data_IF_190829674441
#
_entry.id   IF_190829674441
#
_cell.length_a   1.000
_cell.length_b   1.000
_cell.length_c   1.000
_cell.angle_alpha   90.00
_cell.angle_beta   90.00
_cell.angle_gamma   90.00
#
_symmetry.space_group_name_H-M   'P 1'
#
loop_
_entity.id
_entity.type
_entity.pdbx_description
1 polymer ?
#
# COMPACT_ATOMS: atom_id res chain seq x y z
N UNK A 1 38.80 31.19 25.45
CA UNK A 1 37.22 30.90 24.93
C UNK A 1 37.48 29.56 24.52
N UNK A 2 38.38 28.60 24.67
CA UNK A 2 38.37 27.67 23.89
C UNK A 2 38.53 25.80 24.58
N UNK A 3 37.70 25.81 25.72
CA UNK A 3 37.51 24.77 26.00
C UNK A 3 36.14 24.53 25.77
N UNK A 4 35.05 24.81 25.03
CA UNK A 4 34.04 24.28 24.90
C UNK A 4 34.22 24.16 23.03
N UNK A 5 34.57 24.31 22.44
CA UNK A 5 35.15 23.71 20.84
C UNK A 5 35.88 22.41 20.92
N UNK A 6 36.75 22.64 21.85
CA UNK A 6 36.97 20.70 22.32
C UNK A 6 36.07 19.89 22.54
N UNK A 7 35.25 20.36 23.36
CA UNK A 7 33.89 19.26 23.66
C UNK A 7 33.19 18.56 22.95
N UNK A 8 32.86 20.06 22.17
CA UNK A 8 32.10 19.64 20.97
C UNK A 8 32.34 18.70 20.07
N UNK A 9 33.77 19.10 19.44
CA UNK A 9 34.17 18.30 18.91
C UNK A 9 34.44 16.83 19.47
N UNK A 10 35.14 16.23 20.68
CA UNK A 10 34.92 14.71 21.26
C UNK A 10 33.81 14.44 20.89
N UNK A 11 32.57 14.85 21.18
CA UNK A 11 31.02 14.06 21.28
C UNK A 11 31.24 14.11 19.78
N UNK A 12 30.93 15.36 19.00
CA UNK A 12 30.76 15.09 17.45
C UNK A 12 31.68 13.63 16.88
N UNK A 13 32.85 13.88 17.07
CA UNK A 13 33.99 12.64 17.05
C UNK A 13 33.36 11.03 17.15
N UNK A 14 32.72 11.12 18.31
CA UNK A 14 32.24 10.19 19.00
C UNK A 14 30.88 9.72 18.79
N UNK A 15 30.36 10.56 18.15
CA UNK A 15 28.67 10.64 17.65
C UNK A 15 29.37 9.75 15.70
N UNK A 16 29.82 10.23 15.75
CA UNK A 16 30.38 10.22 14.08
C UNK A 16 30.24 8.43 14.35
N UNK A 17 31.24 8.45 15.32
CA UNK A 17 31.76 6.69 15.26
C UNK A 17 30.57 5.71 15.41
N UNK A 18 29.69 6.09 16.66
CA UNK A 18 27.90 5.31 16.41
C UNK A 18 27.24 5.47 15.60
N UNK A 19 27.38 6.52 14.53
CA UNK A 19 26.77 6.24 13.42
C UNK A 19 26.74 5.56 12.49
N UNK A 20 28.47 5.37 12.03
CA UNK A 20 29.21 4.62 10.97
C UNK A 20 29.29 3.36 11.43
N UNK A 21 28.25 2.43 12.94
CA UNK A 21 28.83 1.73 13.58
C UNK A 21 27.19 1.13 12.68
N UNK A 22 26.06 1.79 13.29
CA UNK A 22 24.97 2.05 13.03
C UNK A 22 24.64 1.84 10.69
N UNK A 23 25.44 2.45 11.01
CA UNK A 23 25.59 2.77 9.30
C UNK A 23 25.45 1.39 8.33
N UNK A 24 26.19 0.81 9.19
CA UNK A 24 27.09 -0.43 8.60
C UNK A 24 26.29 -1.62 8.79
N UNK A 25 25.37 -1.51 9.94
CA UNK A 25 23.70 -3.03 9.63
C UNK A 25 23.34 -2.47 9.26
N UNK A 26 22.64 -1.29 9.17
CA UNK A 26 21.81 -0.89 8.70
C UNK A 26 21.79 -0.40 6.98
N UNK A 27 22.89 -0.55 6.22
CA UNK A 27 23.34 -0.59 4.84
C UNK A 27 23.18 -2.31 4.56
N UNK A 28 23.43 -2.94 5.66
CA UNK A 28 23.12 -4.61 5.25
C UNK A 28 21.88 -4.84 4.60
N UNK A 29 20.84 -4.80 5.83
CA UNK A 29 19.31 -5.06 6.06
C UNK A 29 18.99 -3.89 4.65
N UNK A 30 18.96 -2.80 4.51
CA UNK A 30 18.38 -2.52 3.82
C UNK A 30 18.72 -2.92 2.11
N UNK A 31 20.16 -3.31 2.23
CA UNK A 31 20.51 -3.78 0.73
C UNK A 31 19.44 -5.32 0.36
N UNK A 32 19.29 -5.74 1.37
CA UNK A 32 18.34 -7.44 1.61
C UNK A 32 17.03 -7.21 1.29
N UNK A 33 16.55 -6.01 2.00
CA UNK A 33 15.15 -5.40 1.79
C UNK A 33 15.18 -5.18 0.22
N UNK A 34 15.70 -4.41 -0.39
CA UNK A 34 15.66 -3.73 -1.57
C UNK A 34 15.89 -5.14 -3.09
N UNK A 35 17.08 -5.88 -2.08
CA UNK A 35 16.90 -7.05 -3.44
C UNK A 35 15.22 -7.38 -3.59
N UNK A 36 15.26 -8.12 -2.28
CA UNK A 36 13.79 -8.63 -2.33
C UNK A 36 12.83 -7.70 -3.16
N UNK A 37 12.62 -6.67 -2.63
CA UNK A 37 11.66 -5.82 -3.60
C UNK A 37 11.71 -5.37 -4.84
N UNK A 38 12.79 -5.58 -5.12
CA UNK A 38 13.23 -5.54 -6.50
C UNK A 38 13.23 -6.79 -7.47
N UNK A 39 13.47 -7.66 -7.00
CA UNK A 39 13.13 -9.25 -7.13
C UNK A 39 11.51 -9.57 -7.48
N UNK A 40 10.77 -9.50 -6.39
CA UNK A 40 9.19 -9.13 -6.33
C UNK A 40 8.55 -8.50 -7.48
N UNK A 41 9.29 -6.91 -7.74
CA UNK A 41 8.89 -6.06 -8.71
C UNK A 41 9.51 -6.42 -10.28
N UNK A 42 9.93 -6.90 -9.91
CA UNK A 42 10.33 -7.26 -11.37
C UNK A 42 9.79 -8.65 -11.81
N UNK A 43 9.43 -9.82 -10.83
CA UNK A 43 8.40 -10.86 -11.21
C UNK A 43 6.92 -10.87 -11.54
N UNK A 44 6.56 -9.45 -11.12
CA UNK A 44 5.61 -9.23 -10.84
C UNK A 44 5.33 -8.16 -12.24
N UNK A 45 6.58 -6.96 -12.67
CA UNK A 45 6.21 -6.74 -13.93
C UNK A 45 6.15 -7.49 -14.88
N UNK A 46 6.68 -8.61 -15.08
CA UNK A 46 6.63 -9.19 -16.27
C UNK A 46 5.48 -9.48 -16.26
N UNK A 47 4.90 -10.38 -15.21
CA UNK A 47 3.45 -10.52 -14.99
C UNK A 47 2.29 -9.89 -15.60
N UNK A 48 2.60 -8.09 -15.04
CA UNK A 48 1.55 -7.20 -15.54
C UNK A 48 1.99 -6.87 -17.18
N UNK A 49 3.56 -7.15 -17.67
CA UNK A 49 3.06 -6.54 -18.68
C UNK A 49 2.78 -7.67 -19.77
N UNK A 50 3.24 -9.12 -19.29
CA UNK A 50 2.36 -9.82 -20.46
C UNK A 50 0.78 -9.67 -19.86
N UNK A 51 0.20 -9.68 -19.47
CA UNK A 51 -1.53 -9.37 -19.24
C UNK A 51 -2.15 -8.19 -19.71
N UNK A 52 -0.62 -7.32 -19.78
CA UNK A 52 -0.85 -6.01 -20.48
C UNK A 52 -0.75 -6.12 -22.24
N UNK A 53 -0.43 -6.36 -22.31
CA UNK A 53 -0.20 -7.14 -23.85
C UNK A 53 -1.40 -7.75 -24.32
N UNK A 54 -1.71 -9.36 -23.66
CA UNK A 54 -2.92 -9.80 -24.18
C UNK A 54 -4.07 -8.54 -23.58
N UNK A 55 -4.26 -7.79 -22.74
CA UNK A 55 -5.63 -6.42 -23.22
C UNK A 55 -5.60 -5.66 -24.08
N UNK A 56 -4.07 -5.39 -24.84
CA UNK A 56 -3.68 -4.72 -25.77
C UNK A 56 -4.75 -5.31 -26.98
N UNK A 57 -3.91 -6.61 -27.03
CA UNK A 57 -4.21 -7.66 -28.82
C UNK A 57 -5.68 -7.60 -28.23
N UNK A 58 -6.64 -7.79 -27.16
CA UNK A 58 -8.01 -8.10 -26.41
C UNK A 58 -8.68 -6.91 -27.59
N UNK A 59 -8.73 -6.03 -26.55
CA UNK A 59 -9.11 -4.70 -27.17
C UNK A 59 -8.87 -4.45 -28.83
N UNK A 60 -7.91 -4.36 -29.24
CA UNK A 60 -7.78 -4.67 -30.76
C UNK A 60 -8.38 -5.76 -31.61
N UNK A 61 -8.83 -6.27 -30.96
CA UNK A 61 -9.37 -7.63 -31.36
C UNK A 61 -11.11 -7.57 -31.45
N UNK A 62 -11.31 -7.19 -30.26
CA UNK A 62 -12.65 -6.32 -29.91
C UNK A 62 -12.62 -4.92 -30.91
N UNK A 63 -12.30 -3.67 -31.29
CA UNK A 63 -11.93 -2.94 -31.94
C UNK A 63 -12.39 -3.61 -33.40
N UNK A 64 -11.53 -4.37 -34.02
CA UNK A 64 -11.96 -4.88 -35.42
C UNK A 64 -13.37 -5.53 -35.05
N UNK A 65 -13.26 -6.43 -34.41
CA UNK A 65 -15.16 -7.06 -34.29
C UNK A 65 -15.99 -5.68 -34.47
N UNK A 66 -15.85 -4.94 -33.34
CA UNK A 66 -16.88 -3.54 -33.56
C UNK A 66 -17.05 -3.12 -34.71
N UNK A 67 -15.92 -3.05 -35.54
CA UNK A 67 -16.13 -2.18 -36.96
C UNK A 67 -16.61 -2.75 -37.56
N UNK A 68 -16.30 -4.19 -37.84
CA UNK A 68 -17.08 -4.75 -38.96
C UNK A 68 -18.40 -4.92 -38.75
N UNK A 69 -19.15 -4.47 -37.53
CA UNK A 69 -20.45 -4.70 -37.50
C UNK A 69 -21.20 -3.40 -38.07
N UNK A 70 -20.25 -1.91 -37.35
CA UNK A 70 -20.65 -0.77 -37.73
C UNK A 70 -19.97 -0.23 -39.19
N UNK A 71 -19.62 -1.57 -39.90
CA UNK A 71 -19.30 -1.12 -41.50
C UNK A 71 -17.93 -0.02 -41.88
N UNK A 72 -17.53 0.73 -40.72
CA UNK A 72 -16.83 1.69 -40.66
C UNK A 72 -15.00 1.47 -39.71
N UNK A 73 -14.10 1.31 -40.10
CA UNK A 73 -13.00 1.10 -39.59
C UNK A 73 -12.79 2.07 -38.54
N UNK A 74 -12.84 3.13 -38.40
CA UNK A 74 -12.36 4.00 -37.55
C UNK A 74 -13.67 3.69 -36.17
N UNK A 75 -14.36 3.50 -36.68
CA UNK A 75 -15.53 3.66 -35.17
C UNK A 75 -15.20 2.57 -34.35
N UNK A 76 -14.82 1.49 -34.80
CA UNK A 76 -14.66 0.31 -33.50
C UNK A 76 -13.23 0.77 -32.49
N UNK A 77 -12.44 1.57 -32.89
CA UNK A 77 -11.57 2.19 -32.50
C UNK A 77 -12.16 2.93 -31.33
N UNK A 78 -13.13 4.16 -31.82
CA UNK A 78 -13.46 5.07 -31.28
C UNK A 78 -14.46 4.09 -30.14
N UNK A 79 -15.23 3.61 -30.55
CA UNK A 79 -15.73 3.03 -28.89
C UNK A 79 -14.99 2.53 -27.96
N UNK A 80 -14.37 1.78 -28.50
CA UNK A 80 -13.41 0.60 -27.30
C UNK A 80 -12.36 1.73 -26.72
N UNK A 81 -11.52 3.15 -27.63
CA UNK A 81 -10.98 4.09 -26.60
C UNK A 81 -11.77 5.31 -25.67
N UNK A 82 -13.05 5.36 -25.96
CA UNK A 82 -13.79 6.16 -25.59
C UNK A 82 -14.14 5.96 -23.87
N UNK A 83 -13.75 4.68 -22.92
CA UNK A 83 -14.04 4.41 -21.86
C UNK A 83 -12.37 4.56 -21.38
N UNK A 84 -11.26 4.13 -21.89
CA UNK A 84 -10.38 4.85 -21.79
C UNK A 84 -9.61 6.46 -21.80
N UNK A 85 -10.26 7.02 -22.55
CA UNK A 85 -10.37 8.52 -22.66
C UNK A 85 -11.12 9.02 -21.94
N UNK A 86 -12.59 9.10 -21.45
CA UNK A 86 -12.85 9.09 -20.18
C UNK A 86 -11.97 8.81 -18.92
N UNK A 87 -11.52 7.87 -18.61
CA UNK A 87 -10.68 7.31 -17.55
C UNK A 87 -9.31 8.35 -17.80
N UNK A 88 -8.81 8.59 -18.76
CA UNK A 88 -7.47 9.32 -18.86
C UNK A 88 -8.09 10.97 -18.81
N UNK A 89 -9.11 11.55 -19.32
CA UNK A 89 -9.71 12.49 -18.91
C UNK A 89 -9.83 12.87 -17.38
N UNK A 90 -10.72 11.86 -16.87
CA UNK A 90 -10.69 11.97 -15.18
C UNK A 90 -9.54 12.33 -14.70
N UNK A 91 -8.60 11.73 -15.16
CA UNK A 91 -7.14 11.25 -14.29
C UNK A 91 -6.70 12.95 -14.40
N UNK A 92 -6.83 13.38 -15.90
CA UNK A 92 -6.00 14.71 -16.00
C UNK A 92 -6.79 15.36 -15.12
N UNK A 93 -8.22 15.85 -15.13
CA UNK A 93 -8.99 16.64 -14.44
C UNK A 93 -8.54 16.63 -13.34
N UNK A 94 -8.70 15.03 -12.52
CA UNK A 94 -8.63 15.19 -11.10
C UNK A 94 -6.91 15.38 -10.79
N UNK A 95 -6.65 16.71 -10.16
CA UNK A 95 -5.51 17.37 -9.74
C UNK A 95 -4.67 16.88 -9.19
N UNK A 96 -3.45 16.47 -9.72
CA UNK A 96 -2.20 15.75 -8.83
C UNK A 96 -2.03 16.24 -7.20
N UNK A 97 -2.65 17.29 -6.84
CA UNK A 97 -2.92 17.40 -5.32
C UNK A 97 -3.90 16.35 -4.57
N UNK A 98 -4.57 15.88 -5.19
CA UNK A 98 -5.16 15.49 -4.57
C UNK A 98 -4.84 13.98 -4.51
N UNK A 99 -4.18 13.13 -5.47
CA UNK A 99 -3.53 11.71 -5.37
C UNK A 99 -2.56 11.94 -4.79
N UNK A 100 -1.40 12.76 -4.98
CA UNK A 100 -0.39 13.32 -4.01
C UNK A 100 -0.71 13.07 -2.23
N UNK A 101 -1.95 14.18 -2.17
CA UNK A 101 -2.14 14.30 -0.81
C UNK A 101 -3.03 12.70 0.20
N UNK A 102 -3.62 11.94 -0.94
CA UNK A 102 -3.86 10.91 -0.71
C UNK A 102 -3.05 9.84 0.03
N UNK A 103 -1.49 9.70 -1.15
CA UNK A 103 -0.61 9.17 -0.53
C UNK A 103 0.19 9.61 0.24
N UNK A 104 0.47 11.46 0.44
CA UNK A 104 1.07 11.17 1.63
C UNK A 104 0.43 11.10 3.04
N UNK A 105 -0.95 11.16 3.22
CA UNK A 105 -1.67 10.57 4.17
C UNK A 105 -1.79 9.19 4.28
N UNK A 106 -1.64 8.54 3.23
CA UNK A 106 -1.23 7.13 3.58
C UNK A 106 -0.54 6.47 4.62
N UNK A 107 1.01 7.27 3.74
CA UNK A 107 2.12 7.26 4.10
C UNK A 107 2.56 7.53 5.58
N UNK A 108 2.07 8.35 6.05
CA UNK A 108 2.42 8.95 6.96
C UNK A 108 1.28 8.62 8.13
N UNK A 109 0.18 7.89 8.09
CA UNK A 109 -0.66 6.82 8.71
C UNK A 109 0.08 5.47 9.04
N UNK A 110 0.82 5.04 8.08
CA UNK A 110 1.04 3.81 7.82
C UNK A 110 2.85 4.21 9.11
N UNK A 111 3.86 5.15 8.99
CA UNK A 111 4.67 5.94 9.64
C UNK A 111 4.13 5.96 10.99
N UNK A 112 3.23 6.71 11.32
CA UNK A 112 2.63 6.96 12.61
C UNK A 112 2.10 5.59 13.16
N UNK A 113 1.61 4.85 12.44
CA UNK A 113 1.39 3.59 13.23
C UNK A 113 1.98 2.99 13.31
N UNK A 114 3.59 2.99 12.74
CA UNK A 114 4.40 1.89 12.91
C UNK A 114 5.01 2.61 14.14
N UNK A 115 5.32 3.67 14.60
CA UNK A 115 6.31 4.53 15.96
C UNK A 115 4.66 4.32 17.34
N UNK A 116 3.42 4.10 16.79
CA UNK A 116 2.53 4.14 18.02
C UNK A 116 2.88 3.02 18.84
N UNK A 117 3.00 1.67 17.81
CA UNK A 117 2.70 -0.07 17.98
C UNK A 117 4.07 -0.28 19.01
N UNK A 118 5.25 0.74 19.38
CA UNK A 118 6.55 0.46 19.85
C UNK A 118 6.04 0.82 21.36
N UNK A 119 5.25 1.75 21.57
CA UNK A 119 4.66 2.23 22.73
C UNK A 119 3.82 1.35 23.76
N UNK A 120 3.20 0.08 23.22
CA UNK A 120 2.21 0.02 23.67
C UNK A 120 2.59 -1.79 24.05
N UNK A 121 3.53 -2.17 24.46
CA UNK A 121 3.88 -3.50 25.17
C UNK A 121 3.89 -3.30 26.58
N UNK A 122 2.92 -2.45 27.71
CA UNK A 122 2.90 -2.34 29.04
C UNK A 122 1.70 -2.50 29.48
N UNK A 123 0.83 -3.27 29.70
CA UNK A 123 -0.27 -3.20 31.06
C UNK A 123 -1.52 -3.04 30.09
N UNK A 124 -2.63 -3.62 29.34
CA UNK A 124 -3.32 -4.13 30.60
C UNK A 124 -4.61 -5.71 29.83
N UNK A 125 -3.88 -6.23 30.08
CA UNK A 125 -4.92 -7.69 30.34
C UNK A 125 -4.90 -8.35 31.86
N UNK A 126 -6.45 -7.50 31.99
CA UNK A 126 -7.44 -8.37 32.73
C UNK A 126 -7.79 -7.12 33.60
N UNK A 127 -9.21 -7.20 33.18
CA UNK A 127 -10.74 -7.77 34.16
C UNK A 127 -11.28 -7.39 33.32
N UNK A 128 -12.04 -8.77 32.79
CA UNK A 128 -13.52 -9.01 32.19
C UNK A 128 -13.32 -10.03 31.70
N UNK A 129 -13.29 -11.26 32.03
CA UNK A 129 -13.65 -12.52 32.27
C UNK A 129 -13.20 -13.27 33.80
N UNK A 130 -14.80 -13.59 33.92
CA UNK A 130 -15.31 -14.72 35.82
C UNK A 130 -16.40 -12.98 36.09
N UNK A 131 -17.78 -13.24 35.72
CA UNK A 131 -18.00 -14.56 36.37
C UNK A 131 -19.60 -14.22 35.13
N UNK A 132 -20.24 -15.61 34.72
CA UNK A 132 -20.84 -16.63 35.14
C UNK A 132 -20.81 -17.55 34.62
N UNK A 133 -20.10 -19.02 34.19
CA UNK A 133 -21.00 -19.97 33.82
C UNK A 133 -22.21 -20.25 34.33
N UNK A 134 -23.05 -21.23 33.05
CA UNK A 134 -23.87 -22.23 33.37
C UNK A 134 -25.22 -21.93 34.48
N UNK A 135 -26.57 -22.35 33.71
CA UNK A 135 -27.12 -23.03 34.01
C UNK A 135 -27.79 -22.87 32.80
N UNK A 136 -27.92 -24.28 31.57
CA UNK A 136 -28.68 -25.11 31.32
C UNK A 136 -30.24 -25.21 31.54
N UNK A 137 -30.65 -25.56 30.17
CA UNK A 137 -31.76 -26.45 30.44
C UNK A 137 -33.21 -25.93 30.06
N UNK A 138 -34.26 -26.04 29.24
CA UNK A 138 -35.21 -26.25 28.92
C UNK A 138 -36.34 -25.38 28.19
N UNK A 139 -36.01 -25.73 26.72
CA UNK A 139 -37.65 -26.81 25.80
C UNK A 139 -38.78 -26.38 26.46
N UNK A 140 -39.54 -26.25 25.23
CA UNK A 140 -40.63 -26.00 25.16
C UNK A 140 -41.36 -24.14 25.39
N UNK A 141 -41.49 -23.83 24.66
CA UNK A 141 -42.74 -24.08 22.93
C UNK A 141 -42.33 -22.88 21.91
N UNK A 142 -42.64 -23.02 20.75
CA UNK A 142 -43.66 -23.26 19.93
C UNK A 142 -44.99 -22.31 20.17
N UNK A 143 -45.49 -21.80 19.00
CA UNK A 143 -46.65 -20.76 18.43
C UNK A 143 -46.53 -19.33 18.80
N UNK A 144 -46.34 -18.36 17.64
CA UNK A 144 -47.53 -18.34 16.88
C UNK A 144 -48.44 -17.33 17.39
N UNK A 145 -48.81 -15.94 16.85
CA UNK A 145 -50.46 -15.45 16.96
C UNK A 145 -50.13 -15.00 18.61
N UNK A 146 -50.54 -13.53 18.58
CA UNK A 146 -51.11 -12.26 17.66
C UNK A 146 -50.41 -11.26 18.38
#
# INVERSE_FOLDING_TARGET
MDDLGSRIKHVTNELKHYIEARLELTVINISEQIAYWIGKAIQNLFGYAILAFGLIFGATALAIYLSEIIGEEWAGYLIVSAPFLLIGLLLVLTKPTVLAAKVQHQILAELLSSFKDDEKEGDVKKISSGETSETLNQKTTSSHGK
#
